data_IF_330887813034
#
_entry.id   IF_330887813034
#
_cell.length_a   1.000
_cell.length_b   1.000
_cell.length_c   1.000
_cell.angle_alpha   90.00
_cell.angle_beta   90.00
_cell.angle_gamma   90.00
#
_symmetry.space_group_name_H-M   'P 1'
#
loop_
_entity.id
_entity.type
_entity.pdbx_description
1 polymer ?
#
# COMPACT_ATOMS: atom_id res chain seq x y z
N UNK A 1 -22.23 -9.24 -14.94
CA UNK A 1 -22.19 -10.28 -14.06
C UNK A 1 -21.35 -10.96 -13.16
N UNK A 2 -20.23 -10.16 -12.82
CA UNK A 2 -19.83 -9.98 -11.73
C UNK A 2 -20.06 -9.63 -10.56
N UNK A 3 -21.00 -7.89 -10.58
CA UNK A 3 -21.74 -7.53 -9.63
C UNK A 3 -22.82 -7.99 -9.20
N UNK A 4 -23.68 -9.08 -10.13
CA UNK A 4 -24.76 -9.12 -9.57
C UNK A 4 -24.42 -10.97 -9.01
N UNK A 5 -23.34 -11.33 -8.58
CA UNK A 5 -23.07 -11.91 -7.96
C UNK A 5 -22.82 -12.11 -6.42
N UNK A 6 -22.13 -10.86 -6.57
CA UNK A 6 -21.84 -9.90 -4.71
C UNK A 6 -23.40 -9.66 -3.87
N UNK A 7 -24.55 -9.57 -4.77
CA UNK A 7 -25.76 -9.12 -4.32
C UNK A 7 -26.43 -10.09 -3.38
N UNK A 8 -26.04 -11.76 -3.89
CA UNK A 8 -26.77 -12.26 -3.46
C UNK A 8 -26.63 -13.02 -2.52
N UNK A 9 -25.34 -12.90 -1.44
CA UNK A 9 -24.94 -12.84 -0.32
C UNK A 9 -23.63 -14.63 -0.12
N UNK A 10 -22.67 -14.47 0.02
CA UNK A 10 -21.60 -14.73 0.53
C UNK A 10 -21.24 -16.16 -1.15
N UNK A 11 -20.20 -15.61 -1.85
CA UNK A 11 -19.65 -16.00 -2.10
C UNK A 11 -18.65 -17.60 -1.83
N UNK A 12 -19.32 -19.00 -1.73
CA UNK A 12 -18.86 -20.35 -1.03
C UNK A 12 -17.87 -20.44 -1.77
N UNK A 13 -16.33 -20.67 -1.90
CA UNK A 13 -14.94 -21.17 -2.53
C UNK A 13 -15.23 -22.43 -1.97
N UNK A 14 -14.78 -23.55 -3.10
CA UNK A 14 -14.99 -25.00 -2.26
C UNK A 14 -13.62 -24.90 -1.89
N UNK A 15 -13.92 -26.12 -0.51
CA UNK A 15 -12.93 -26.28 0.12
C UNK A 15 -12.39 -27.66 0.37
N UNK A 16 -10.70 -27.57 0.32
CA UNK A 16 -9.89 -28.70 0.04
C UNK A 16 -9.95 -28.87 1.74
N UNK A 17 -10.12 -29.75 2.86
CA UNK A 17 -9.77 -30.37 4.66
C UNK A 17 -9.67 -28.62 5.16
N UNK A 18 -10.84 -28.39 6.22
CA UNK A 18 -10.29 -27.81 7.79
C UNK A 18 -9.85 -26.58 7.69
N UNK A 19 -9.69 -25.83 6.72
CA UNK A 19 -9.76 -24.73 7.07
C UNK A 19 -11.25 -23.60 6.76
N UNK A 20 -11.37 -22.87 7.46
CA UNK A 20 -12.82 -22.37 7.15
C UNK A 20 -12.45 -21.35 6.17
N UNK A 21 -13.64 -21.50 5.29
CA UNK A 21 -13.21 -20.39 3.95
C UNK A 21 -13.64 -19.00 4.51
N UNK A 22 -12.80 -18.28 4.38
CA UNK A 22 -12.99 -16.44 4.49
C UNK A 22 -14.32 -15.90 3.42
N UNK A 23 -15.56 -15.96 3.37
CA UNK A 23 -16.47 -15.45 2.66
C UNK A 23 -16.25 -14.21 2.19
N UNK A 24 -16.28 -13.82 1.07
CA UNK A 24 -16.13 -12.43 0.47
C UNK A 24 -17.62 -11.58 1.12
N UNK A 25 -17.56 -11.03 1.69
CA UNK A 25 -18.81 -10.33 2.12
C UNK A 25 -18.79 -8.80 1.72
N UNK A 26 -19.89 -8.54 1.48
CA UNK A 26 -20.14 -6.79 0.88
C UNK A 26 -19.31 -5.80 1.94
N UNK A 27 -19.10 -6.33 2.85
CA UNK A 27 -18.40 -5.20 4.03
C UNK A 27 -17.00 -5.47 3.93
N UNK A 28 -16.25 -6.70 3.35
CA UNK A 28 -14.76 -7.30 2.53
C UNK A 28 -14.50 -6.21 1.98
N UNK A 29 -15.58 -5.98 0.44
CA UNK A 29 -15.81 -5.60 -0.53
C UNK A 29 -15.52 -4.25 -0.31
N UNK A 30 -16.10 -3.81 0.24
CA UNK A 30 -16.38 -1.87 0.95
C UNK A 30 -14.94 -1.89 1.47
N UNK A 31 -15.10 -2.58 2.59
CA UNK A 31 -13.32 -2.36 2.96
C UNK A 31 -11.91 -2.50 2.18
N UNK A 32 -12.35 -3.65 1.56
CA UNK A 32 -11.06 -3.31 0.38
C UNK A 32 -11.14 -2.39 -0.48
N UNK A 33 -11.61 -1.60 -0.74
CA UNK A 33 -11.97 -0.55 -1.65
C UNK A 33 -11.49 0.30 -1.18
N UNK A 34 -11.92 0.59 -0.06
CA UNK A 34 -11.88 1.94 0.30
C UNK A 34 -10.24 2.09 1.16
N UNK A 35 -9.65 0.71 1.67
CA UNK A 35 -7.84 0.54 1.72
C UNK A 35 -7.33 0.45 0.44
N UNK A 36 -7.63 -0.12 -0.64
CA UNK A 36 -7.30 0.63 -1.77
C UNK A 36 -6.75 1.40 -2.22
N UNK A 37 -8.02 2.15 -2.02
CA UNK A 37 -8.43 3.63 -2.06
C UNK A 37 -7.05 4.56 -1.45
N UNK A 38 -6.93 3.97 -0.12
CA UNK A 38 -6.51 4.91 0.72
C UNK A 38 -5.27 4.50 0.45
N UNK A 39 -4.59 3.33 0.36
CA UNK A 39 -2.99 3.38 -0.17
C UNK A 39 -2.36 3.89 -1.50
N UNK A 40 -3.90 3.98 -2.43
CA UNK A 40 -3.20 4.65 -3.87
C UNK A 40 -3.32 6.02 -3.44
N UNK A 41 -3.83 6.53 -2.96
CA UNK A 41 -4.45 8.51 -2.75
C UNK A 41 -3.18 8.90 -1.42
N UNK A 42 -2.87 7.84 -0.61
CA UNK A 42 -1.93 8.69 0.39
C UNK A 42 -0.23 8.11 0.31
N UNK A 43 -0.09 6.64 0.34
CA UNK A 43 1.01 6.14 0.31
C UNK A 43 1.65 6.28 -0.80
N UNK A 44 1.42 5.87 -2.23
CA UNK A 44 1.33 6.08 -3.54
C UNK A 44 2.18 7.39 -3.60
N UNK A 45 1.33 8.72 -2.96
CA UNK A 45 1.93 10.04 -3.30
C UNK A 45 3.19 10.58 -2.12
N UNK A 46 2.99 9.81 -1.23
CA UNK A 46 4.49 10.19 -0.22
C UNK A 46 5.05 9.47 -0.65
N UNK A 47 5.35 7.90 -1.33
CA UNK A 47 6.61 7.00 -1.94
C UNK A 47 6.89 7.92 -3.50
N UNK A 48 6.23 8.43 -3.95
CA UNK A 48 6.21 8.46 -5.94
C UNK A 48 6.32 10.06 -5.53
N UNK A 49 5.96 10.69 -4.98
CA UNK A 49 5.49 12.22 -5.13
C UNK A 49 6.62 12.81 -5.88
N UNK A 50 7.91 12.68 -5.62
CA UNK A 50 9.11 13.57 -5.35
C UNK A 50 9.62 13.21 -6.91
N UNK A 51 9.60 11.42 -7.46
CA UNK A 51 9.83 11.05 -8.35
C UNK A 51 8.97 11.30 -9.73
N UNK A 52 7.80 11.26 -9.40
CA UNK A 52 6.97 12.18 -10.41
C UNK A 52 6.94 13.36 -10.97
N UNK A 53 7.32 14.30 -10.12
CA UNK A 53 7.13 15.71 -9.97
C UNK A 53 8.86 16.39 -10.55
N UNK A 54 10.21 15.15 -10.71
CA UNK A 54 11.06 15.50 -11.28
C UNK A 54 11.16 14.45 -12.70
N UNK A 55 10.02 13.98 -12.91
CA UNK A 55 9.98 13.26 -14.33
C UNK A 55 8.72 13.98 -14.89
N UNK A 56 7.64 14.03 -14.51
CA UNK A 56 6.85 14.87 -15.62
C UNK A 56 6.92 15.68 -16.55
N UNK A 57 7.85 16.52 -17.02
CA UNK A 57 8.19 17.12 -17.89
C UNK A 57 8.43 16.49 -18.73
N UNK A 58 9.06 15.35 -18.79
CA UNK A 58 10.36 14.39 -19.26
C UNK A 58 9.61 13.23 -20.49
N UNK A 59 8.65 12.67 -19.10
CA UNK A 59 8.20 11.39 -19.34
C UNK A 59 6.37 11.74 -19.36
N UNK A 60 5.59 11.00 -20.39
CA UNK A 60 4.27 11.22 -20.12
C UNK A 60 3.79 10.27 -19.07
N UNK A 61 3.15 10.56 -18.36
CA UNK A 61 2.29 10.13 -17.25
C UNK A 61 1.63 8.81 -17.55
N UNK A 62 1.79 8.29 -18.93
CA UNK A 62 1.36 6.53 -18.79
C UNK A 62 2.71 5.66 -18.62
N UNK A 63 3.89 6.87 -19.12
CA UNK A 63 5.32 5.53 -18.65
C UNK A 63 5.42 5.74 -17.44
N UNK A 64 5.04 6.51 -16.47
CA UNK A 64 5.68 7.08 -15.09
C UNK A 64 4.39 5.65 -14.45
N UNK A 65 2.98 5.73 -14.65
CA UNK A 65 2.34 4.87 -14.63
C UNK A 65 2.69 3.63 -14.89
N UNK A 66 2.93 3.07 -15.85
CA UNK A 66 3.31 1.85 -16.12
C UNK A 66 4.70 1.36 -15.31
N UNK A 67 5.62 2.08 -15.03
CA UNK A 67 6.56 1.95 -14.27
C UNK A 67 6.12 1.84 -13.22
N UNK A 68 5.15 2.10 -12.75
CA UNK A 68 4.74 2.33 -11.44
C UNK A 68 3.98 1.08 -10.61
N UNK A 69 2.99 0.66 -11.49
CA UNK A 69 2.03 -0.55 -12.19
C UNK A 69 3.22 -1.75 -12.10
N UNK A 70 4.13 -1.61 -12.61
CA UNK A 70 4.88 -2.78 -12.94
C UNK A 70 5.58 -3.92 -11.67
N UNK A 71 6.11 -2.40 -11.18
CA UNK A 71 6.71 -2.51 -9.59
C UNK A 71 5.29 -2.79 -8.84
N UNK A 72 4.19 -2.88 -8.46
CA UNK A 72 3.58 -3.06 -7.98
C UNK A 72 2.80 -4.17 -8.31
N UNK A 73 2.81 -4.61 -9.46
CA UNK A 73 2.11 -5.92 -9.91
C UNK A 73 3.05 -6.93 -9.75
N UNK A 74 4.47 -6.96 -9.31
CA UNK A 74 6.17 -7.58 -9.24
C UNK A 74 5.55 -7.63 -7.38
N UNK A 75 5.53 -6.78 -6.77
CA UNK A 75 4.96 -6.84 -5.36
C UNK A 75 4.35 -7.86 -5.23
N UNK A 76 3.21 -7.46 -5.81
CA UNK A 76 1.82 -8.44 -5.28
C UNK A 76 2.24 -9.19 -5.33
N UNK A 77 2.19 -10.33 -7.24
CA UNK A 77 2.50 -11.47 -7.65
C UNK A 77 3.69 -12.50 -6.87
N UNK A 78 5.02 -11.29 -6.74
CA UNK A 78 5.59 -12.28 -5.39
C UNK A 78 5.33 -12.68 -4.70
N UNK A 79 5.09 -11.42 -4.08
CA UNK A 79 4.10 -11.94 -1.83
C UNK A 79 2.93 -13.01 -2.63
N UNK A 80 2.01 -12.78 -3.45
CA UNK A 80 0.89 -14.05 -3.62
C UNK A 80 1.75 -15.91 -3.78
N UNK A 81 2.77 -16.14 -5.13
CA UNK A 81 3.36 -17.17 -5.20
C UNK A 81 4.31 -17.33 -3.95
N UNK A 82 5.31 -16.66 -3.31
CA UNK A 82 6.21 -17.26 -2.52
C UNK A 82 5.45 -17.02 -1.35
N UNK A 83 4.21 -16.67 -0.95
CA UNK A 83 3.53 -17.37 0.57
C UNK A 83 2.14 -17.70 0.35
N UNK A 84 2.25 -18.48 -0.55
CA UNK A 84 0.45 -19.32 -0.95
C UNK A 84 -0.54 -19.01 -0.94
N UNK A 85 -0.26 -17.71 -1.75
CA UNK A 85 -1.57 -16.78 -1.93
C UNK A 85 -1.79 -15.89 -0.69
N UNK A 86 -0.84 -15.58 0.11
CA UNK A 86 -1.17 -14.52 0.94
C UNK A 86 -0.26 -13.20 0.54
N UNK A 87 -0.90 -12.30 0.29
CA UNK A 87 -0.28 -11.47 0.18
C UNK A 87 0.36 -10.09 1.05
N UNK A 88 -0.32 -10.47 2.21
CA UNK A 88 0.15 -9.60 3.18
C UNK A 88 2.09 -9.58 3.66
N UNK A 89 2.34 -10.90 3.28
CA UNK A 89 3.81 -11.28 3.45
C UNK A 89 3.78 -11.57 4.78
N UNK A 90 3.07 -12.82 5.14
CA UNK A 90 2.88 -13.28 6.83
C UNK A 90 2.31 -12.10 7.94
N UNK A 91 2.33 -10.75 7.36
CA UNK A 91 2.04 -9.61 8.56
C UNK A 91 0.85 -9.61 9.03
N UNK A 92 -0.19 -10.38 8.43
CA UNK A 92 -1.33 -10.73 9.25
C UNK A 92 -1.17 -11.86 10.38
N UNK A 93 -0.57 -12.89 10.17
CA UNK A 93 -0.08 -14.17 11.23
C UNK A 93 -0.32 -13.75 12.61
N UNK A 94 -0.30 -12.50 12.87
CA UNK A 94 -0.78 -12.03 14.35
C UNK A 94 -2.02 -11.33 14.48
N UNK A 95 -2.71 -11.12 13.84
CA UNK A 95 -3.81 -10.53 13.92
C UNK A 95 -5.19 -11.75 13.46
N UNK A 96 -5.77 -11.99 14.42
CA UNK A 96 -6.78 -13.22 14.14
C UNK A 96 -7.93 -12.90 13.20
N UNK A 97 -8.01 -14.14 12.42
CA UNK A 97 -8.85 -14.05 11.47
C UNK A 97 -10.66 -13.65 12.34
N UNK A 98 -11.25 -12.78 11.60
CA UNK A 98 -12.33 -12.69 11.76
C UNK A 98 -13.67 -11.88 11.05
N UNK A 99 -14.65 -11.95 10.89
CA UNK A 99 -15.43 -11.76 10.09
C UNK A 99 -15.88 -10.12 9.56
N UNK A 100 -15.47 -9.73 8.42
CA UNK A 100 -15.79 -8.58 8.26
C UNK A 100 -16.81 -7.92 8.24
N UNK A 101 -17.39 -7.25 9.37
CA UNK A 101 -18.35 -6.43 9.94
C UNK A 101 -18.31 -4.71 9.40
N UNK A 102 -19.19 -4.06 9.35
CA UNK A 102 -19.29 -2.77 8.44
C UNK A 102 -18.58 -1.40 9.31
N UNK A 103 -18.28 -2.00 10.79
CA UNK A 103 -17.34 -0.80 11.65
C UNK A 103 -15.49 -1.55 10.92
N UNK A 104 -15.85 -2.34 10.75
CA UNK A 104 -14.15 -2.63 9.92
C UNK A 104 -14.15 -1.68 9.35
N UNK A 105 -14.82 -1.95 8.35
CA UNK A 105 -14.98 -0.53 6.50
C UNK A 105 -14.85 1.17 7.31
N UNK A 106 -15.26 1.26 8.44
CA UNK A 106 -15.51 2.57 8.90
C UNK A 106 -13.75 3.21 9.23
N UNK A 107 -13.03 2.06 9.06
CA UNK A 107 -11.48 2.53 9.45
C UNK A 107 -11.08 3.45 8.12
N UNK A 108 -10.99 2.95 7.15
CA UNK A 108 -10.40 2.66 5.70
C UNK A 108 -11.18 4.20 5.40
N UNK A 109 -12.98 4.41 5.85
CA UNK A 109 -13.40 5.55 5.52
C UNK A 109 -12.74 6.39 6.22
N UNK A 110 -12.42 6.44 7.28
CA UNK A 110 -11.64 7.43 8.08
C UNK A 110 -10.81 7.87 7.64
N UNK A 111 -9.88 6.68 7.34
CA UNK A 111 -8.38 7.23 6.47
C UNK A 111 -8.78 7.84 4.88
N UNK A 112 -9.69 7.83 4.45
CA UNK A 112 -9.96 8.43 2.84
C UNK A 112 -10.73 9.87 3.96
N UNK A 113 -11.11 10.25 4.76
CA UNK A 113 -11.79 11.77 4.92
C UNK A 113 -10.18 12.66 5.39
N UNK A 114 -9.94 11.51 6.18
CA UNK A 114 -8.23 12.53 7.10
C UNK A 114 -7.17 12.66 5.73
N UNK A 115 -6.78 11.70 4.97
CA UNK A 115 -6.50 11.93 3.24
C UNK A 115 -6.76 13.19 2.67
N UNK A 116 -8.22 13.32 2.37
CA UNK A 116 -8.56 14.38 1.73
C UNK A 116 -8.87 15.37 2.29
N UNK A 117 -9.00 15.84 3.72
CA UNK A 117 -8.19 16.85 4.67
C UNK A 117 -6.94 17.53 4.80
N UNK A 118 -5.84 16.52 3.92
CA UNK A 118 -4.38 16.57 4.11
C UNK A 118 -4.20 16.23 5.61
N UNK A 119 -4.65 15.79 6.07
CA UNK A 119 -3.73 15.00 7.37
C UNK A 119 -3.32 13.70 7.02
N UNK A 120 -1.70 14.13 7.66
CA UNK A 120 -0.95 13.12 7.60
C UNK A 120 -1.21 11.35 8.46
N UNK A 121 -1.83 10.00 8.38
CA UNK A 121 -1.89 9.28 9.04
C UNK A 121 -1.37 7.93 8.53
N UNK A 122 -1.14 7.45 9.94
CA UNK A 122 -0.78 5.95 9.15
C UNK A 122 -1.73 4.80 9.31
N UNK A 123 -1.71 4.94 7.53
CA UNK A 123 -2.58 3.47 7.18
C UNK A 123 -3.00 2.46 7.95
N UNK A 124 -1.41 1.94 8.42
CA UNK A 124 -1.89 0.42 8.66
C UNK A 124 -1.89 0.61 10.17
N UNK A 125 -2.13 1.68 11.48
CA UNK A 125 -2.38 1.70 12.22
C UNK A 125 -3.58 1.84 12.32
N UNK A 126 -3.95 3.09 11.31
CA UNK A 126 -5.49 3.04 11.42
C UNK A 126 -6.94 1.85 10.85
N UNK A 127 -5.95 1.20 10.23
CA UNK A 127 -6.29 0.11 9.27
C UNK A 127 -6.72 -1.11 10.05
N UNK A 128 -5.88 -1.82 10.54
CA UNK A 128 -5.25 -2.69 11.15
C UNK A 128 -5.42 -2.71 12.74
N UNK A 129 -5.86 -1.46 13.59
CA UNK A 129 -5.75 -1.06 15.11
C UNK A 129 -7.53 -1.96 14.82
N UNK A 130 -8.50 -1.74 14.27
CA UNK A 130 -9.97 -2.11 14.33
C UNK A 130 -9.86 -4.13 14.33
N UNK A 131 -8.59 -4.42 13.69
CA UNK A 131 -8.98 -6.10 13.62
C UNK A 131 -7.83 -6.68 14.42
N UNK A 132 -6.62 -5.69 15.51
CA UNK A 132 -5.74 -6.07 16.69
C UNK A 132 -6.91 -6.50 18.07
N UNK A 133 -6.36 -7.62 18.15
CA UNK A 133 -6.33 -7.67 20.04
C UNK A 133 -5.51 -6.36 20.28
N UNK A 134 -6.08 -6.66 22.20
CA UNK A 134 -5.85 -5.50 22.81
C UNK A 134 -4.02 -6.04 23.22
N UNK A 135 -3.50 -6.79 23.25
CA UNK A 135 -1.89 -6.95 22.89
C UNK A 135 -1.54 -6.45 21.39
N UNK A 136 -1.61 -7.00 20.74
CA UNK A 136 -1.58 -6.79 19.23
C UNK A 136 -1.35 -4.77 19.48
N UNK A 137 -2.56 -4.45 19.47
CA UNK A 137 -2.38 -2.80 19.59
C UNK A 137 -1.60 -2.05 20.50
N UNK A 138 -1.39 -3.15 21.45
CA UNK A 138 -0.52 -1.92 22.41
C UNK A 138 1.01 -2.37 21.47
N UNK A 139 1.45 -3.11 21.14
CA UNK A 139 2.49 -3.42 20.77
C UNK A 139 2.93 -2.21 19.53
N UNK A 140 1.55 -1.88 18.43
CA UNK A 140 1.69 -1.66 17.16
C UNK A 140 1.79 0.11 17.89
N UNK A 141 1.27 0.07 18.90
CA UNK A 141 1.44 1.40 19.36
C UNK A 141 2.66 1.88 20.09
N UNK A 142 3.29 1.22 20.57
CA UNK A 142 4.80 1.43 21.28
C UNK A 142 5.39 1.28 20.18
N UNK A 143 5.68 0.44 19.16
CA UNK A 143 6.26 0.57 18.00
C UNK A 143 6.04 1.74 17.05
N UNK A 144 4.97 2.21 17.17
CA UNK A 144 4.88 3.50 16.76
C UNK A 144 4.86 4.75 16.85
N UNK A 145 5.32 4.99 18.57
CA UNK A 145 5.90 5.78 19.06
C UNK A 145 7.24 5.87 19.00
N UNK A 146 8.25 4.63 19.28
CA UNK A 146 9.32 4.42 18.85
C UNK A 146 10.03 5.15 17.58
N UNK A 147 8.85 4.30 16.65
CA UNK A 147 9.44 4.48 15.54
C UNK A 147 9.47 6.22 14.77
N UNK A 148 8.52 6.72 15.44
CA UNK A 148 8.82 8.05 15.27
C UNK A 148 9.29 9.16 15.98
N UNK A 149 9.92 8.39 17.51
CA UNK A 149 10.80 9.46 17.61
C UNK A 149 12.25 9.04 17.30
N UNK A 150 12.55 7.58 16.50
CA UNK A 150 13.64 7.58 15.65
C UNK A 150 13.45 8.02 14.70
N UNK A 151 12.54 8.12 13.44
CA UNK A 151 12.40 8.99 12.70
C UNK A 151 13.28 10.40 13.03
N UNK A 152 11.90 11.11 14.28
CA UNK A 152 12.64 12.33 13.80
C UNK A 152 13.88 12.83 14.57
N UNK A 153 14.78 12.01 15.24
CA UNK A 153 15.97 11.88 14.95
C UNK A 153 16.56 12.01 13.92
N UNK A 154 16.39 10.95 13.47
CA UNK A 154 17.21 10.54 12.06
C UNK A 154 16.68 11.94 11.17
N UNK A 155 15.58 12.14 10.99
CA UNK A 155 15.33 13.22 10.30
C UNK A 155 16.22 14.41 10.40
N UNK A 156 16.21 14.65 11.14
CA UNK A 156 16.97 15.68 11.73
C UNK A 156 18.96 15.78 11.34
N UNK A 157 19.23 14.62 11.75
CA UNK A 157 20.63 14.46 11.40
C UNK A 157 20.59 14.46 9.80
N UNK A 158 19.82 13.85 9.59
CA UNK A 158 19.98 13.81 7.94
C UNK A 158 19.67 15.49 7.47
N UNK A 159 18.69 16.14 7.56
CA UNK A 159 18.89 17.66 7.19
C UNK A 159 19.93 18.19 7.43
N UNK A 160 20.18 18.30 8.38
CA UNK A 160 21.80 18.84 9.04
C UNK A 160 22.39 18.37 7.94
N UNK A 161 23.21 17.14 7.75
CA UNK A 161 23.96 16.69 7.06
C UNK A 161 23.26 17.09 4.83
N UNK A 162 22.42 16.41 4.68
CA UNK A 162 21.99 17.49 3.17
C UNK A 162 22.49 18.52 3.26
N UNK A 163 22.00 19.56 4.30
CA UNK A 163 21.46 21.24 4.35
C UNK A 163 23.38 21.32 3.91
N UNK A 164 24.02 20.67 4.53
CA UNK A 164 25.12 21.36 4.44
C UNK A 164 26.00 20.68 3.34
N UNK A 165 25.61 19.02 2.66
CA UNK A 165 25.98 19.27 1.38
C UNK A 165 25.78 19.95 0.26
N UNK A 166 24.57 20.13 0.39
CA UNK A 166 23.62 20.83 -0.67
C UNK A 166 24.58 22.12 -0.77
N UNK A 167 24.81 22.87 0.34
CA UNK A 167 25.31 24.12 0.40
C UNK A 167 26.39 24.50 -0.32
N UNK A 168 27.48 22.74 -0.25
CA UNK A 168 28.77 22.73 -0.61
C UNK A 168 29.06 22.45 -1.97
N UNK A 169 27.79 22.11 -2.67
CA UNK A 169 27.80 21.01 -3.62
C UNK A 169 27.74 22.25 -5.16
N UNK A 170 28.13 21.57 -6.02
CA UNK A 170 28.81 22.02 -7.29
C UNK A 170 27.74 21.81 -8.28
N UNK A 171 27.44 22.38 -8.82
CA UNK A 171 25.97 22.14 -9.95
C UNK A 171 26.67 20.72 -10.89
N UNK A 172 25.35 19.71 -10.83
CA UNK A 172 25.56 18.07 -10.97
C UNK A 172 26.26 18.43 -12.49
N UNK A 173 27.56 17.84 -13.52
CA UNK A 173 27.28 17.91 -14.47
C UNK A 173 26.63 17.32 -15.46
N UNK A 174 26.49 17.54 -16.44
CA UNK A 174 25.47 17.06 -17.86
C UNK A 174 25.88 15.79 -17.74
N UNK A 175 27.27 14.87 -17.98
CA UNK A 175 27.56 13.13 -18.36
C UNK A 175 27.12 12.99 -16.86
N UNK A 176 26.87 12.70 -15.98
CA UNK A 176 26.36 12.35 -14.87
C UNK A 176 24.68 12.86 -14.50
N UNK A 177 24.34 13.09 -15.26
CA UNK A 177 22.17 13.38 -15.25
C UNK A 177 22.36 12.24 -15.43
N UNK A 178 22.81 11.59 -16.42
CA UNK A 178 21.54 10.01 -17.12
C UNK A 178 22.36 9.41 -15.83
N UNK A 179 23.53 8.73 -14.80
CA UNK A 179 23.82 8.27 -13.70
C UNK A 179 22.56 8.28 -12.95
N UNK A 180 22.72 9.98 -12.49
CA UNK A 180 21.85 10.25 -11.29
C UNK A 180 20.00 9.63 -11.64
N UNK A 181 19.90 10.02 -12.82
CA UNK A 181 18.73 9.77 -13.14
C UNK A 181 18.31 8.48 -13.08
N UNK A 182 18.70 7.50 -13.42
CA UNK A 182 18.88 6.07 -13.25
C UNK A 182 18.93 5.76 -12.07
N UNK A 183 19.90 5.77 -11.12
CA UNK A 183 19.76 5.94 -9.54
C UNK A 183 18.43 5.91 -9.11
N UNK A 184 17.80 7.30 -9.19
CA UNK A 184 16.71 7.85 -8.89
C UNK A 184 15.17 6.38 -9.11
N UNK A 185 15.23 6.21 -10.49
CA UNK A 185 14.42 4.87 -11.22
C UNK A 185 14.64 4.32 -9.88
N UNK A 186 15.75 3.47 -9.96
CA UNK A 186 16.29 2.16 -9.44
C UNK A 186 15.59 2.21 -7.93
N UNK A 187 16.11 3.51 -6.90
CA UNK A 187 15.96 3.44 -5.64
C UNK A 187 14.32 3.79 -5.12
N UNK A 188 13.74 4.46 -6.44
CA UNK A 188 12.12 4.39 -5.90
C UNK A 188 11.56 3.36 -5.91
N UNK A 189 11.90 2.68 -7.61
CA UNK A 189 11.50 1.56 -7.43
C UNK A 189 11.43 0.51 -6.52
N UNK A 190 12.85 0.62 -5.69
CA UNK A 190 13.01 -0.44 -4.71
C UNK A 190 12.07 0.24 -3.32
N UNK A 191 11.95 1.46 -3.10
CA UNK A 191 11.40 2.13 -2.13
C UNK A 191 9.87 1.97 -2.36
N UNK A 192 9.12 2.05 -3.52
CA UNK A 192 8.04 1.50 -4.05
C UNK A 192 7.52 0.06 -3.38
N UNK A 193 8.98 -0.58 -3.61
CA UNK A 193 8.32 -2.33 -3.62
C UNK A 193 8.66 -2.31 -1.70
N UNK A 194 9.21 -1.80 -1.27
CA UNK A 194 9.35 -2.03 0.53
C UNK A 194 8.15 -1.23 0.84
N UNK A 195 7.56 -0.39 -0.09
CA UNK A 195 6.32 0.30 0.78
C UNK A 195 5.27 -0.51 0.95
N UNK A 196 4.90 -1.07 -0.57
CA UNK A 196 3.59 -1.66 -1.31
C UNK A 196 3.80 -3.17 0.07
N UNK A 197 5.27 -3.89 0.06
CA UNK A 197 5.19 -5.17 0.80
C UNK A 197 4.50 -4.67 2.51
N UNK A 198 4.79 -4.19 2.72
CA UNK A 198 4.28 -3.15 4.14
C UNK A 198 2.74 -3.32 4.27
N UNK A 199 1.94 -2.57 3.09
CA UNK A 199 0.86 -1.98 2.84
C UNK A 199 -0.36 -2.71 2.49
N UNK A 200 0.47 -4.26 1.62
CA UNK A 200 -0.04 -5.22 1.23
C UNK A 200 -1.16 -5.43 2.50
N UNK A 201 -0.63 -5.90 3.51
CA UNK A 201 -1.70 -5.88 4.60
C UNK A 201 -2.85 -5.27 5.17
N UNK A 202 -2.54 -3.67 4.81
CA UNK A 202 -3.70 -3.28 5.07
C UNK A 202 -5.38 -3.34 3.99
N UNK A 203 -4.89 -3.96 3.09
CA UNK A 203 -6.00 -4.49 1.74
C UNK A 203 -6.28 -5.64 2.23
N UNK A 204 -5.19 -6.89 2.69
CA UNK A 204 -4.95 -7.90 2.40
C UNK A 204 -6.36 -8.69 4.03
N UNK A 205 -6.38 -7.84 5.20
CA UNK A 205 -7.19 -7.86 6.03
C UNK A 205 -8.41 -7.76 5.82
N UNK A 206 -8.76 -7.35 4.90
CA UNK A 206 -10.80 -7.61 4.28
C UNK A 206 -10.66 -8.67 2.98
N UNK A 207 -9.64 -9.06 2.85
CA UNK A 207 -9.85 -10.48 1.90
C UNK A 207 -9.70 -11.64 2.26
N UNK A 208 -10.01 -12.83 1.84
CA UNK A 208 -9.43 -14.29 2.07
C UNK A 208 -7.75 -14.42 2.89
N UNK A 209 -7.01 -14.95 3.67
CA UNK A 209 -5.95 -14.80 3.93
C UNK A 209 -5.43 -15.45 2.65
N UNK A 210 -5.63 -16.74 1.90
CA UNK A 210 -5.17 -17.12 0.95
C UNK A 210 -6.05 -16.73 -0.11
N UNK A 211 -5.59 -15.54 -0.93
CA UNK A 211 -6.06 -14.77 -2.27
C UNK A 211 -6.40 -15.47 -3.33
N UNK A 212 -7.81 -16.40 -3.47
CA UNK A 212 -7.48 -17.33 -4.92
C UNK A 212 -7.66 -16.28 -6.20
N UNK A 213 -7.02 -17.02 -7.24
CA UNK A 213 -6.12 -16.65 -8.60
C UNK A 213 -7.30 -15.55 -9.33
N UNK A 214 -8.49 -15.91 -9.32
CA UNK A 214 -9.47 -14.84 -9.76
C UNK A 214 -10.10 -13.47 -9.33
N UNK A 215 -9.36 -13.47 -7.64
CA UNK A 215 -9.54 -12.37 -6.85
C UNK A 215 -8.63 -11.98 -6.62
N UNK A 216 -7.15 -12.59 -7.06
CA UNK A 216 -5.63 -11.80 -7.64
C UNK A 216 -5.93 -10.71 -8.34
N UNK A 217 -6.16 -10.97 -9.48
CA UNK A 217 -6.56 -10.58 -10.80
C UNK A 217 -7.66 -9.37 -10.72
N UNK A 218 -8.36 -9.47 -9.77
CA UNK A 218 -9.56 -8.29 -9.39
C UNK A 218 -8.63 -7.15 -8.41
N UNK A 219 -8.12 -7.57 -7.25
CA UNK A 219 -6.99 -6.92 -6.65
C UNK A 219 -6.11 -5.86 -7.59
N UNK A 220 -5.10 -6.78 -8.86
CA UNK A 220 -4.14 -6.27 -9.53
C UNK A 220 -4.71 -5.05 -10.49
N UNK A 221 -6.10 -5.64 -11.27
CA UNK A 221 -6.98 -4.25 -11.81
C UNK A 221 -7.17 -3.23 -10.82
N UNK A 222 -7.69 -3.59 -9.94
CA UNK A 222 -8.13 -2.17 -9.20
C UNK A 222 -7.20 -1.40 -9.14
N UNK A 223 -5.84 -1.69 -8.35
CA UNK A 223 -4.65 -1.36 -8.38
C UNK A 223 -3.91 -0.44 -9.65
N UNK A 224 -3.82 -1.04 -10.54
CA UNK A 224 -3.48 -0.95 -11.46
C UNK A 224 -4.65 0.55 -12.12
N UNK A 225 -5.48 0.47 -12.30
CA UNK A 225 -6.70 1.51 -12.41
C UNK A 225 -6.66 2.79 -11.75
N UNK A 226 -6.97 2.34 -10.57
CA UNK A 226 -6.04 3.51 -9.55
C UNK A 226 -5.08 4.51 -9.60
N UNK A 227 -4.25 3.76 -9.70
CA UNK A 227 -2.67 4.14 -10.29
C UNK A 227 -2.92 5.55 -11.23
N UNK A 228 -3.55 4.28 -12.23
CA UNK A 228 -3.98 5.17 -13.53
C UNK A 228 -4.68 6.34 -13.28
N UNK A 229 -5.25 6.57 -12.41
CA UNK A 229 -6.34 8.24 -11.71
C UNK A 229 -5.30 8.85 -11.52
N UNK A 230 -4.67 8.31 -10.33
CA UNK A 230 -3.97 9.47 -10.05
C UNK A 230 -2.84 9.77 -10.31
N UNK A 231 -2.12 9.04 -11.57
CA UNK A 231 -0.92 9.77 -12.12
C UNK A 231 -1.79 10.51 -13.35
N UNK A 232 -2.68 10.54 -13.65
CA UNK A 232 -3.85 11.55 -14.70
C UNK A 232 -3.77 12.58 -14.15
N UNK A 233 -4.11 12.64 -12.85
CA UNK A 233 -4.78 14.13 -11.76
C UNK A 233 -3.28 14.73 -11.48
N UNK A 234 -2.14 13.95 -10.90
CA UNK A 234 -1.21 14.50 -10.66
C UNK A 234 0.18 15.26 -11.71
#
# INVERSE_FOLDING_TARGET
ALLCFVVSGSVKLPSKKGKQMDALTLWSLVGFLLAAYAVIANDSVQTLGTWMASNNERFNYKTLWAAASAVLLATLWYGWTVNGGDISYGRLNKIPWQEVQWYHAAAPLILVALTRMGVPVSTSFLVLSVFASTFVLEKMLMKSMMGYAVAAVAAYVIWIGVTKLLNEAKPVKEEHKKAWRIAQWVTTGFLWFTWLSHDMANIAVFLPRQVPWDLMILVSLVFVVGLAFMFKEG
#
